data_IF_190903055102
#
_entry.id   IF_190903055102
#
_cell.length_a   1.000
_cell.length_b   1.000
_cell.length_c   1.000
_cell.angle_alpha   90.00
_cell.angle_beta   90.00
_cell.angle_gamma   90.00
#
_symmetry.space_group_name_H-M   'P 1'
#
loop_
_entity.id
_entity.type
_entity.pdbx_description
1 polymer ?
#
# COMPACT_ATOMS: atom_id res chain seq x y z
N UNK A 1 29.40 7.46 0.34
CA UNK A 1 29.08 6.22 1.09
C UNK A 1 27.70 6.98 1.34
N UNK A 2 26.44 6.53 1.06
CA UNK A 2 25.08 6.19 1.59
C UNK A 2 25.08 5.55 2.96
N UNK A 3 24.55 6.40 3.74
CA UNK A 3 23.91 5.51 4.82
C UNK A 3 22.47 4.44 4.64
N UNK A 4 23.35 3.23 5.37
CA UNK A 4 21.64 2.10 5.27
C UNK A 4 20.44 2.48 5.67
N UNK A 5 20.42 3.69 6.77
CA UNK A 5 18.96 4.50 6.63
C UNK A 5 18.41 4.80 5.13
N UNK A 6 19.53 5.39 4.04
CA UNK A 6 19.27 5.88 2.87
C UNK A 6 18.43 4.78 2.07
N UNK A 7 19.55 3.85 1.95
CA UNK A 7 18.97 3.16 0.91
C UNK A 7 17.88 2.19 1.68
N UNK A 8 17.32 1.96 3.10
CA UNK A 8 16.58 1.33 3.33
C UNK A 8 14.95 2.17 2.78
N UNK A 9 15.05 3.48 2.87
CA UNK A 9 14.62 4.62 2.52
C UNK A 9 14.03 4.57 1.23
N UNK A 10 14.74 4.43 0.29
CA UNK A 10 14.92 4.25 -0.78
C UNK A 10 14.20 2.87 -1.44
N UNK A 11 14.25 2.15 -1.20
CA UNK A 11 13.96 0.61 -0.95
C UNK A 11 12.42 1.06 -0.73
N UNK A 12 12.01 1.78 0.35
CA UNK A 12 10.91 1.82 0.86
C UNK A 12 9.84 2.43 -0.31
N UNK A 13 10.61 3.08 -0.68
CA UNK A 13 9.74 4.38 -1.78
C UNK A 13 9.85 3.82 -3.29
N UNK A 14 10.77 2.49 -3.08
CA UNK A 14 10.43 2.05 -4.53
C UNK A 14 9.41 1.16 -4.39
N UNK A 15 8.95 0.21 -3.08
CA UNK A 15 8.18 -0.65 -3.07
C UNK A 15 6.78 0.14 -2.75
N UNK A 16 6.83 1.46 -2.42
CA UNK A 16 5.42 2.41 -2.30
C UNK A 16 5.25 2.37 -3.99
N UNK A 17 6.03 2.91 -4.67
CA UNK A 17 5.83 3.11 -6.69
C UNK A 17 5.69 1.44 -6.84
N UNK A 18 6.11 0.47 -6.86
CA UNK A 18 5.47 -1.02 -7.11
C UNK A 18 3.97 -1.18 -6.87
N UNK A 19 3.52 -0.91 -5.34
CA UNK A 19 1.86 -0.63 -4.77
C UNK A 19 1.04 -0.02 -6.15
N UNK A 20 1.73 1.20 -6.55
CA UNK A 20 0.80 2.64 -6.91
C UNK A 20 0.57 1.42 -8.37
N UNK A 21 2.00 0.76 -9.04
CA UNK A 21 1.94 0.38 -10.50
C UNK A 21 1.19 -0.79 -10.24
N UNK A 22 1.09 -1.97 -9.19
CA UNK A 22 0.20 -2.98 -8.88
C UNK A 22 -1.20 -2.66 -9.13
N UNK A 23 -2.07 -1.42 -8.27
CA UNK A 23 -3.08 -1.37 -8.30
C UNK A 23 -3.32 -0.16 -9.77
N UNK A 24 -2.89 0.42 -10.13
CA UNK A 24 -2.80 0.80 -11.46
C UNK A 24 -2.96 -0.13 -12.27
N UNK A 25 -2.22 -1.37 -12.52
CA UNK A 25 -2.02 -2.81 -13.34
C UNK A 25 -3.32 -3.46 -12.90
N UNK A 26 -3.51 -3.82 -11.91
CA UNK A 26 -5.31 -4.42 -11.90
C UNK A 26 -6.15 -3.84 -12.26
N UNK A 27 -6.33 -2.26 -11.56
CA UNK A 27 -7.57 -1.98 -12.02
C UNK A 27 -8.22 -1.92 -13.81
N UNK A 28 -6.42 -1.61 -14.69
CA UNK A 28 -6.52 -1.79 -16.37
C UNK A 28 -6.99 -2.92 -16.81
N UNK A 29 -6.74 -4.13 -15.92
CA UNK A 29 -6.80 -5.28 -16.59
C UNK A 29 -8.48 -5.91 -15.91
N UNK A 30 -8.88 -5.02 -15.19
CA UNK A 30 -10.20 -5.23 -14.50
C UNK A 30 -11.16 -4.31 -15.54
N UNK A 31 -10.74 -3.16 -16.07
CA UNK A 31 -11.11 -2.33 -16.96
C UNK A 31 -11.30 -3.01 -18.38
N UNK A 32 -10.20 -3.85 -18.47
CA UNK A 32 -9.85 -4.58 -20.18
C UNK A 32 -10.68 -5.87 -19.82
N UNK A 33 -10.69 -6.59 -18.85
CA UNK A 33 -11.76 -7.80 -18.71
C UNK A 33 -13.24 -7.35 -18.25
N UNK A 34 -13.47 -6.15 -18.68
CA UNK A 34 -15.02 -5.75 -18.32
C UNK A 34 -15.51 -5.42 -20.50
N UNK A 35 -14.51 -6.22 -20.86
CA UNK A 35 -14.98 -6.12 -22.52
C UNK A 35 -15.22 -7.31 -23.06
N UNK A 36 -14.99 -8.58 -22.09
CA UNK A 36 -15.88 -9.76 -22.55
C UNK A 36 -17.17 -9.85 -22.22
N UNK A 37 -18.16 -9.60 -23.07
CA UNK A 37 -19.32 -9.95 -23.17
C UNK A 37 -19.40 -11.54 -23.88
N UNK A 38 -19.83 -12.27 -23.00
CA UNK A 38 -20.29 -13.58 -22.69
C UNK A 38 -21.15 -14.09 -23.78
N UNK A 39 -21.72 -14.43 -25.34
CA UNK A 39 -23.07 -14.43 -25.26
C UNK A 39 -23.31 -13.53 -26.17
N UNK A 40 -23.34 -13.08 -27.80
CA UNK A 40 -24.10 -12.49 -28.73
C UNK A 40 -25.69 -12.85 -28.16
N UNK A 41 -26.07 -12.04 -27.55
CA UNK A 41 -27.66 -11.45 -27.73
C UNK A 41 -27.88 -9.90 -27.45
N UNK A 42 -27.97 -9.05 -28.08
CA UNK A 42 -28.17 -7.65 -27.81
C UNK A 42 -29.63 -8.06 -27.41
N UNK A 43 -30.32 -7.66 -26.25
CA UNK A 43 -31.40 -7.88 -25.78
C UNK A 43 -31.48 -7.31 -24.40
N UNK A 44 -32.19 -6.28 -23.96
CA UNK A 44 -32.80 -6.15 -22.80
C UNK A 44 -32.25 -5.96 -21.19
N UNK A 45 -31.46 -4.95 -21.18
CA UNK A 45 -31.51 -4.22 -19.67
C UNK A 45 -29.95 -3.73 -19.22
N UNK A 46 -29.89 -2.56 -19.49
CA UNK A 46 -29.34 -1.78 -18.94
C UNK A 46 -28.19 -1.71 -18.01
N UNK A 47 -27.30 -2.45 -17.09
CA UNK A 47 -26.08 -3.16 -16.57
C UNK A 47 -25.08 -3.29 -17.53
N UNK A 48 -24.14 -2.54 -17.45
CA UNK A 48 -22.53 -3.36 -18.10
C UNK A 48 -22.68 -4.86 -17.12
N UNK A 49 -22.17 -5.37 -17.80
CA UNK A 49 -21.54 -6.92 -17.31
C UNK A 49 -20.62 -6.76 -17.52
N UNK A 50 -20.16 -7.05 -15.90
CA UNK A 50 -18.98 -6.55 -15.25
C UNK A 50 -18.36 -8.32 -15.38
N UNK A 51 -17.75 -8.75 -16.43
CA UNK A 51 -16.68 -9.94 -16.65
C UNK A 51 -16.26 -10.12 -15.05
N UNK A 52 -16.58 -11.63 -15.47
CA UNK A 52 -16.31 -13.03 -14.11
C UNK A 52 -15.08 -12.92 -13.62
N UNK A 53 -13.85 -12.19 -14.59
CA UNK A 53 -12.29 -12.05 -14.45
C UNK A 53 -12.29 -10.53 -13.75
N UNK A 54 -13.24 -9.52 -13.75
CA UNK A 54 -13.07 -8.26 -12.88
C UNK A 54 -13.23 -8.61 -11.77
N UNK A 55 -14.47 -9.29 -11.71
CA UNK A 55 -14.80 -9.38 -10.09
C UNK A 55 -14.10 -10.24 -9.42
N UNK A 56 -13.09 -11.41 -10.14
CA UNK A 56 -12.22 -11.94 -9.62
C UNK A 56 -10.80 -11.18 -9.25
N UNK A 57 -10.69 -10.79 -9.71
CA UNK A 57 -9.37 -9.23 -9.49
C UNK A 57 -9.81 -8.74 -8.61
N UNK A 58 -10.82 -7.85 -8.12
CA UNK A 58 -11.38 -7.23 -7.29
C UNK A 58 -11.41 -8.00 -6.06
N UNK A 59 -11.83 -9.27 -6.03
CA UNK A 59 -11.60 -10.17 -4.89
C UNK A 59 -10.21 -10.15 -4.35
N UNK A 60 -9.41 -10.22 -5.28
CA UNK A 60 -7.86 -10.65 -5.30
C UNK A 60 -7.14 -9.32 -4.41
N UNK A 61 -7.75 -7.94 -5.14
CA UNK A 61 -6.88 -6.52 -4.57
C UNK A 61 -7.57 -6.47 -3.08
N UNK A 62 -8.73 -7.12 -2.40
CA UNK A 62 -9.45 -6.82 -1.64
C UNK A 62 -8.74 -8.39 -0.63
N UNK A 63 -7.98 -9.07 -1.19
CA UNK A 63 -7.67 -9.97 -0.26
C UNK A 63 -6.25 -10.13 0.37
N UNK A 64 -5.52 -8.98 -0.99
CA UNK A 64 -3.95 -8.83 -0.65
C UNK A 64 -3.67 -7.26 -0.25
N UNK A 65 -4.29 -6.66 -0.18
CA UNK A 65 -4.20 -4.88 0.10
C UNK A 65 -3.13 -4.82 1.47
N UNK A 66 -3.82 -5.65 2.12
CA UNK A 66 -2.90 -5.60 3.48
C UNK A 66 -1.67 -5.29 3.54
N UNK A 67 -1.25 -6.84 2.95
CA UNK A 67 -0.16 -7.61 2.91
C UNK A 67 0.74 -6.91 2.19
N UNK A 68 0.45 -6.47 0.85
CA UNK A 68 1.00 -5.05 -0.09
C UNK A 68 1.47 -3.83 0.60
N UNK A 69 0.67 -3.44 1.75
CA UNK A 69 0.93 -2.16 2.14
C UNK A 69 1.64 -2.64 3.36
N UNK A 70 1.46 -4.11 3.98
CA UNK A 70 2.54 -4.06 5.02
C UNK A 70 4.09 -3.37 5.18
N UNK A 71 4.53 -4.19 4.45
CA UNK A 71 6.10 -4.59 4.13
C UNK A 71 6.65 -2.87 3.70
N UNK A 72 5.97 -2.07 3.55
CA UNK A 72 6.89 -0.85 2.83
C UNK A 72 6.30 0.38 4.30
N UNK A 73 5.49 -0.21 4.96
CA UNK A 73 4.82 1.00 5.57
C UNK A 73 6.04 0.20 7.23
N UNK A 74 6.67 -1.20 7.47
CA UNK A 74 7.08 -1.85 8.62
C UNK A 74 8.34 -0.79 7.93
N UNK A 75 8.88 -1.08 6.96
CA UNK A 75 10.81 -1.18 6.75
C UNK A 75 10.56 0.73 7.08
N UNK A 76 9.55 1.22 6.22
CA UNK A 76 9.68 3.23 6.87
C UNK A 76 9.20 3.67 8.44
N UNK A 77 8.50 2.69 8.81
CA UNK A 77 8.49 3.58 10.64
C UNK A 77 9.93 2.71 11.13
N UNK A 78 10.24 1.67 10.64
CA UNK A 78 11.99 1.26 11.35
C UNK A 78 12.96 2.19 11.07
N UNK A 79 13.11 2.66 9.51
CA UNK A 79 13.80 3.66 9.44
C UNK A 79 13.95 4.94 10.23
N UNK A 80 12.44 5.31 10.61
CA UNK A 80 12.39 6.56 10.93
C UNK A 80 12.48 6.66 12.54
N UNK A 81 12.10 5.14 13.31
CA UNK A 81 12.29 5.37 14.35
C UNK A 81 13.52 5.23 15.02
N UNK A 82 14.54 4.40 14.03
CA UNK A 82 16.00 4.71 14.07
C UNK A 82 16.70 5.84 13.90
N UNK A 83 16.18 6.67 13.19
CA UNK A 83 16.41 8.47 13.35
C UNK A 83 16.48 9.39 14.91
N UNK A 84 14.70 8.69 15.10
CA UNK A 84 14.65 9.24 16.16
C UNK A 84 14.75 9.12 16.95
N UNK A 85 15.18 7.70 17.44
CA UNK A 85 16.26 6.94 18.60
C UNK A 85 17.56 7.36 18.70
N UNK A 86 18.03 7.82 17.58
CA UNK A 86 19.65 8.48 17.58
C UNK A 86 19.44 9.66 17.15
N UNK A 87 18.29 10.77 17.28
CA UNK A 87 18.19 12.35 17.34
C UNK A 87 18.46 12.33 19.18
N UNK A 88 17.38 11.38 19.14
CA UNK A 88 17.05 11.95 20.92
C UNK A 88 18.26 11.27 21.86
N UNK A 89 18.92 10.04 21.51
CA UNK A 89 20.24 9.88 21.87
C UNK A 89 21.05 10.65 21.99
N UNK A 90 21.33 10.93 20.91
CA UNK A 90 22.36 12.65 21.02
C UNK A 90 21.96 13.91 21.91
N UNK A 91 20.80 13.76 21.62
CA UNK A 91 19.85 15.00 22.80
C UNK A 91 20.21 14.60 23.89
N UNK A 92 20.79 13.37 24.45
CA UNK A 92 20.98 13.26 25.72
C UNK A 92 19.45 12.57 26.78
N UNK A 93 18.50 12.03 25.52
CA UNK A 93 16.97 11.84 26.00
C UNK A 93 17.17 10.39 26.26
N UNK A 94 17.65 9.52 27.04
CA UNK A 94 17.60 8.16 26.62
C UNK A 94 16.01 7.66 26.63
N UNK A 95 15.16 7.75 27.63
CA UNK A 95 13.59 7.85 27.49
C UNK A 95 13.24 7.82 26.12
N UNK A 96 13.31 8.99 25.59
CA UNK A 96 12.28 9.62 24.23
C UNK A 96 13.26 8.16 23.20
N UNK A 97 14.75 7.60 23.24
CA UNK A 97 15.56 7.39 22.14
C UNK A 97 15.08 5.43 22.43
N UNK A 98 14.62 5.02 23.61
CA UNK A 98 14.14 3.69 23.56
C UNK A 98 12.31 3.71 23.43
N UNK A 99 11.86 4.55 23.59
CA UNK A 99 10.18 4.86 23.09
C UNK A 99 10.02 4.58 21.61
N UNK A 100 11.21 6.04 21.12
CA UNK A 100 11.34 5.75 19.43
C UNK A 100 11.52 3.96 19.11
N UNK A 101 12.64 3.31 19.54
CA UNK A 101 13.25 2.30 19.32
C UNK A 101 11.67 1.44 19.50
N UNK A 102 11.10 1.26 20.79
CA UNK A 102 9.94 0.13 20.80
C UNK A 102 9.01 0.76 19.78
N UNK A 103 8.25 1.99 19.67
CA UNK A 103 7.25 1.90 18.35
C UNK A 103 7.93 1.76 17.44
N UNK A 104 9.02 1.63 16.96
CA UNK A 104 9.63 1.45 15.61
C UNK A 104 8.67 -0.25 15.44
N UNK A 105 9.19 -0.75 16.26
CA UNK A 105 9.06 -2.65 16.39
C UNK A 105 7.68 -2.92 16.39
N UNK A 106 6.43 -2.16 16.27
CA UNK A 106 4.74 -2.78 16.70
C UNK A 106 4.88 -2.92 15.20
N UNK A 107 4.35 -3.34 14.90
CA UNK A 107 3.82 -3.97 13.60
C UNK A 107 2.86 -2.36 13.36
N UNK A 108 2.81 -1.82 11.98
CA UNK A 108 2.62 -1.01 11.34
C UNK A 108 0.88 -1.29 11.53
N UNK A 109 -0.17 -0.01 11.75
CA UNK A 109 -1.70 -0.06 11.49
C UNK A 109 -1.40 0.01 9.82
N UNK A 110 -2.29 -0.76 9.32
CA UNK A 110 -2.24 -0.99 7.86
C UNK A 110 -3.51 -0.45 7.88
N UNK A 111 -4.91 -0.44 8.57
CA UNK A 111 -6.02 0.20 8.21
C UNK A 111 -6.04 1.55 8.18
N UNK A 112 -5.91 2.34 9.08
CA UNK A 112 -5.25 3.89 8.86
C UNK A 112 -4.48 4.23 7.19
N UNK A 113 -3.97 3.71 6.70
CA UNK A 113 -3.45 3.89 5.52
C UNK A 113 -4.08 3.71 4.63
N UNK A 114 -4.87 2.54 4.41
CA UNK A 114 -5.58 2.29 3.34
C UNK A 114 -6.96 2.97 3.43
N UNK A 115 -7.59 3.51 4.32
CA UNK A 115 -8.44 4.40 4.62
C UNK A 115 -8.11 5.80 3.97
N UNK A 116 -7.12 6.21 4.37
CA UNK A 116 -6.51 7.47 3.82
C UNK A 116 -5.74 7.24 2.37
N UNK A 117 -6.01 6.08 1.78
CA UNK A 117 -5.95 6.19 0.22
C UNK A 117 -6.94 5.67 -0.51
N UNK A 118 -8.05 5.42 0.25
CA UNK A 118 -9.60 5.32 -0.27
C UNK A 118 -9.89 6.95 -0.09
N UNK A 119 -10.00 7.32 0.63
CA UNK A 119 -10.73 8.94 0.65
C UNK A 119 -10.03 9.64 -0.16
N UNK A 120 -8.31 9.37 -0.70
CA UNK A 120 -7.88 10.15 -1.97
C UNK A 120 -7.84 9.65 -3.11
N UNK A 121 -8.50 8.49 -2.97
CA UNK A 121 -9.07 7.69 -4.51
C UNK A 121 -10.36 8.23 -4.80
N UNK A 122 -11.34 9.12 -3.65
CA UNK A 122 -12.85 8.50 -4.26
C UNK A 122 -12.94 10.41 -4.11
N UNK A 123 -11.51 11.44 -4.13
CA UNK A 123 -11.66 12.76 -4.15
C UNK A 123 -11.42 13.15 -5.59
N UNK A 124 -11.10 11.81 -6.48
CA UNK A 124 -10.41 11.91 -8.17
C UNK A 124 -11.47 11.57 -9.11
#
# INVERSE_FOLDING_TARGET
>A
MQSVISQVREAADGMSAGIRLYGASVQGAMESAGTLAFGGESAGGGGRATGLVAVALGQFVEGTETDVAFLPLRARNSANGAIEATNAYLAGSLEQAWNAQRQATLAPDVTAFLEAARRRAGES
#
